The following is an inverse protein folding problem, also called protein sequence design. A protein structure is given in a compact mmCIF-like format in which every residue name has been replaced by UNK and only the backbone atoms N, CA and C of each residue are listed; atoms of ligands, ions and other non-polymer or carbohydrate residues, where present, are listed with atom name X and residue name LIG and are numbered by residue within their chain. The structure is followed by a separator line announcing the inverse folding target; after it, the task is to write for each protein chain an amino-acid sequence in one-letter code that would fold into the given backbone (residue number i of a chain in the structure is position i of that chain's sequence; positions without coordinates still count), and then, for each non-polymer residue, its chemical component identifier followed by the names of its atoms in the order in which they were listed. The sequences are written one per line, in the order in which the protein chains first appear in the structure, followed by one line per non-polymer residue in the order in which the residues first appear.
data_IF_768181782412
#
_entry.id   IF_768181782412
#
_cell.length_a   1.000
_cell.length_b   1.000
_cell.length_c   1.000
_cell.angle_alpha   90.00
_cell.angle_beta   90.00
_cell.angle_gamma   90.00
#
_symmetry.space_group_name_H-M   'P 1'
#
loop_
_entity.id
_entity.type
_entity.pdbx_description
1 polymer ?
#
# COMPACT_ATOMS: atom_id res chain seq x y z
N UNK A 1 20.97 -9.28 36.55
CA UNK A 1 21.07 -10.25 37.57
C UNK A 1 20.55 -10.50 38.02
N UNK A 2 19.83 -11.85 38.43
CA UNK A 2 18.64 -13.08 38.55
C UNK A 2 17.18 -12.51 38.08
N UNK A 3 16.35 -13.27 37.41
CA UNK A 3 16.27 -14.91 38.02
C UNK A 3 15.56 -15.79 37.20
N UNK A 4 15.95 -16.81 36.69
CA UNK A 4 14.97 -18.02 36.77
C UNK A 4 13.75 -17.97 35.83
N UNK A 5 14.14 -19.08 34.36
CA UNK A 5 14.29 -20.14 34.59
C UNK A 5 13.15 -20.86 34.74
N UNK A 6 12.16 -21.20 33.65
CA UNK A 6 11.25 -22.25 33.78
C UNK A 6 11.02 -22.88 32.81
N UNK A 7 11.42 -23.93 32.59
CA UNK A 7 11.29 -24.74 31.40
C UNK A 7 9.78 -25.57 32.00
N UNK A 8 8.93 -26.17 30.96
CA UNK A 8 7.41 -27.07 31.08
C UNK A 8 7.41 -27.02 29.50
N UNK A 9 8.33 -28.16 28.84
CA UNK A 9 7.70 -29.63 29.03
C UNK A 9 6.21 -29.83 29.40
N UNK A 10 6.19 -30.53 27.69
CA UNK A 10 5.09 -31.24 27.68
C UNK A 10 3.38 -30.69 26.80
N UNK A 11 3.99 -31.14 25.75
CA UNK A 11 2.38 -31.45 25.12
C UNK A 11 2.84 -31.61 23.85
N UNK A 12 2.51 -33.05 23.64
CA UNK A 12 3.08 -33.72 22.16
C UNK A 12 1.21 -33.45 21.45
N UNK A 13 1.18 -32.74 20.18
CA UNK A 13 0.13 -32.52 19.74
C UNK A 13 0.68 -32.78 18.13
N UNK A 14 1.21 -33.77 17.77
CA UNK A 14 1.33 -34.36 16.15
C UNK A 14 0.26 -33.87 15.39
N UNK A 15 0.08 -32.45 15.05
CA UNK A 15 -1.24 -32.52 14.00
C UNK A 15 -0.29 -32.53 12.18
N UNK A 16 -0.25 -33.19 12.14
CA UNK A 16 -0.17 -33.58 10.75
C UNK A 16 -1.46 -32.36 9.79
N UNK A 17 -0.98 -31.52 9.47
CA UNK A 17 -2.34 -30.88 9.21
C UNK A 17 -1.45 -29.93 7.80
N UNK A 18 -1.39 -30.63 6.70
CA UNK A 18 -1.26 -30.19 5.15
C UNK A 18 -2.23 -28.81 4.95
N UNK A 19 -2.18 -27.88 5.06
CA UNK A 19 -2.23 -26.86 4.40
C UNK A 19 -1.34 -25.47 4.90
N UNK A 20 -0.83 -24.77 4.14
CA UNK A 20 0.90 -24.13 4.46
C UNK A 20 0.73 -23.38 5.87
N UNK A 21 1.68 -23.09 6.17
CA UNK A 21 1.99 -22.29 7.49
C UNK A 21 1.54 -21.20 7.92
N UNK A 22 1.48 -20.52 9.03
CA UNK A 22 2.06 -20.75 10.17
C UNK A 22 3.29 -19.26 10.49
N UNK A 23 2.76 -18.77 11.58
CA UNK A 23 3.72 -17.41 12.23
C UNK A 23 2.46 -16.17 12.22
N UNK A 24 2.81 -15.99 13.64
CA UNK A 24 2.66 -14.45 14.27
C UNK A 24 1.68 -13.57 14.14
N UNK A 25 1.09 -12.61 15.17
CA UNK A 25 0.23 -11.98 15.35
C UNK A 25 0.59 -10.57 14.70
N UNK A 26 0.53 -10.50 13.86
CA UNK A 26 0.99 -9.26 13.10
C UNK A 26 0.73 -8.92 11.42
N UNK A 27 -0.70 -8.66 11.30
CA UNK A 27 -1.36 -8.90 10.03
C UNK A 27 -1.91 -7.11 10.21
N UNK A 28 -1.11 -6.08 9.74
CA UNK A 28 -0.70 -4.86 8.63
C UNK A 28 0.10 -5.50 6.91
N UNK A 29 -0.60 -6.15 6.75
CA UNK A 29 -0.22 -6.67 5.45
C UNK A 29 -1.07 -6.81 4.60
N UNK A 30 -0.68 -4.87 4.21
CA UNK A 30 -1.25 -4.51 2.93
C UNK A 30 -0.24 -5.11 2.20
N UNK A 31 -0.68 -6.26 1.45
CA UNK A 31 -0.04 -6.67 0.31
C UNK A 31 -0.80 -7.62 -0.47
N UNK A 32 -1.37 -6.60 -1.16
CA UNK A 32 -2.40 -6.96 -2.53
C UNK A 32 -1.81 -6.48 -3.60
N UNK A 33 -0.70 -7.48 -3.67
CA UNK A 33 0.16 -7.29 -5.01
C UNK A 33 -0.44 -8.31 -6.10
N UNK A 34 -1.47 -6.62 -6.82
CA UNK A 34 -1.92 -6.79 -8.03
C UNK A 34 -1.20 -7.37 -9.26
N UNK A 35 -0.89 -8.56 -9.56
CA UNK A 35 -0.23 -8.90 -11.13
C UNK A 35 -0.93 -7.93 -11.97
N UNK A 36 -0.17 -6.98 -12.46
CA UNK A 36 -0.71 -5.58 -13.24
C UNK A 36 0.34 -4.41 -13.83
N UNK A 37 1.15 -5.13 -14.76
CA UNK A 37 1.52 -4.87 -15.60
C UNK A 37 2.76 -3.47 -14.64
N UNK A 38 4.32 -3.55 -14.95
CA UNK A 38 5.33 -3.91 -14.66
C UNK A 38 5.88 -3.85 -13.14
N UNK A 39 7.04 -3.82 -12.65
CA UNK A 39 7.16 -3.69 -11.04
C UNK A 39 7.63 -2.68 -10.70
N UNK A 40 6.94 -2.14 -9.42
CA UNK A 40 7.17 -0.92 -8.74
C UNK A 40 7.07 -1.12 -7.51
N UNK A 41 7.81 -0.25 -6.53
CA UNK A 41 7.43 -0.05 -5.09
C UNK A 41 6.57 0.31 -4.58
N UNK A 42 5.86 -0.54 -4.22
CA UNK A 42 4.15 -0.10 -3.87
C UNK A 42 4.83 0.78 -2.37
N UNK A 43 5.53 0.25 -1.55
CA UNK A 43 6.21 1.47 -0.39
C UNK A 43 6.15 3.09 -1.05
N UNK A 44 7.45 3.15 -1.68
CA UNK A 44 8.02 4.36 -1.97
C UNK A 44 6.67 4.97 -2.71
N UNK A 45 5.92 4.01 -3.56
CA UNK A 45 4.53 4.94 -4.41
C UNK A 45 4.02 5.18 -2.98
N UNK A 46 3.37 4.56 -1.99
CA UNK A 46 2.43 4.97 -0.81
C UNK A 46 2.71 5.96 -0.38
N UNK A 47 4.30 5.75 -0.16
CA UNK A 47 5.37 7.39 0.03
C UNK A 47 4.77 8.78 -0.58
N UNK A 48 5.42 8.35 -1.58
CA UNK A 48 4.82 9.57 -2.57
C UNK A 48 3.45 10.25 -2.94
N UNK A 49 2.34 9.43 -2.53
CA UNK A 49 0.78 9.32 -1.93
C UNK A 49 0.69 10.57 -1.02
N UNK A 50 1.33 9.89 0.15
CA UNK A 50 0.92 10.61 1.61
C UNK A 50 1.61 11.89 1.80
N UNK A 51 2.95 11.94 0.94
CA UNK A 51 3.64 13.44 0.86
C UNK A 51 2.78 14.27 0.13
N UNK A 52 2.12 14.00 -1.31
CA UNK A 52 1.76 14.72 -2.40
C UNK A 52 0.37 14.93 -2.34
N UNK A 53 -0.22 13.51 -2.02
CA UNK A 53 -1.60 13.57 -2.32
C UNK A 53 -2.92 13.30 -1.62
N UNK A 54 -2.34 12.61 -0.35
CA UNK A 54 -3.79 12.48 1.00
C UNK A 54 -4.43 13.59 1.14
N UNK A 55 -3.24 14.76 1.49
CA UNK A 55 -4.32 15.96 2.10
C UNK A 55 -5.73 16.17 0.77
N UNK A 56 -5.79 15.97 -0.09
CA UNK A 56 -6.54 16.28 -0.97
C UNK A 56 -7.57 15.07 -1.24
N UNK A 57 -6.97 13.61 -1.13
CA UNK A 57 -7.76 12.72 -1.81
C UNK A 57 -7.83 11.79 -0.18
N UNK A 58 -7.76 12.08 0.90
CA UNK A 58 -7.87 11.19 1.80
C UNK A 58 -6.50 10.11 2.49
N UNK A 59 -6.47 10.12 3.48
CA UNK A 59 -5.03 8.94 3.64
C UNK A 59 -5.59 7.42 2.74
N UNK A 60 -6.52 6.93 3.01
CA UNK A 60 -6.89 5.71 2.08
C UNK A 60 -7.40 5.92 0.58
N UNK A 61 -7.19 7.06 -0.07
CA UNK A 61 -7.91 7.52 -1.29
C UNK A 61 -9.67 7.11 -1.54
N UNK A 62 -10.46 7.74 -0.53
CA UNK A 62 -12.00 7.87 0.11
C UNK A 62 -12.18 9.40 -0.21
N UNK A 63 -11.39 10.03 -0.80
CA UNK A 63 -11.28 12.02 -1.20
C UNK A 63 -11.76 12.15 0.31
N UNK A 64 -11.39 13.24 0.39
CA UNK A 64 -11.28 14.79 1.22
C UNK A 64 -11.85 15.81 0.88
N UNK A 65 -10.86 17.17 0.61
CA UNK A 65 -11.37 18.48 -0.64
C UNK A 65 -11.54 17.78 -1.64
N UNK A 66 -10.98 16.82 -2.81
CA UNK A 66 -11.00 16.26 -3.84
C UNK A 66 -11.69 15.45 -3.86
N UNK A 67 -11.90 14.72 -4.93
CA UNK A 67 -12.79 13.17 -4.81
C UNK A 67 -11.75 11.62 -4.77
N UNK A 68 -12.42 10.44 -4.02
CA UNK A 68 -12.00 9.59 -4.36
C UNK A 68 -11.43 8.97 -5.02
N UNK A 69 -10.49 8.53 -5.18
CA UNK A 69 -9.61 7.84 -6.45
C UNK A 69 -9.20 6.51 -6.67
N UNK A 70 -9.87 5.74 -5.64
CA UNK A 70 -9.37 4.43 -5.71
C UNK A 70 -9.76 3.72 -6.68
N UNK A 71 -8.29 2.94 -7.40
CA UNK A 71 -9.05 1.89 -8.74
C UNK A 71 -9.52 3.24 -10.02
N UNK A 72 -8.63 4.14 -9.80
CA UNK A 72 -8.87 5.18 -11.10
C UNK A 72 -7.65 4.54 -11.86
N UNK A 73 -8.27 4.59 -13.14
CA UNK A 73 -7.01 3.94 -14.45
C UNK A 73 -5.58 4.87 -14.07
N UNK A 74 -4.51 4.06 -14.87
CA UNK A 74 -3.02 4.66 -13.90
C UNK A 74 -2.72 5.96 -15.40
N UNK A 75 -3.05 5.77 -16.30
CA UNK A 75 -3.37 6.70 -17.34
C UNK A 75 -4.23 7.88 -17.31
N UNK A 76 -5.52 7.85 -16.87
CA UNK A 76 -6.13 9.38 -16.03
C UNK A 76 -4.77 9.60 -14.90
N UNK A 77 -4.66 8.96 -13.92
CA UNK A 77 -4.13 9.56 -12.99
C UNK A 77 -2.69 10.09 -13.30
N UNK A 78 -2.33 9.50 -14.12
CA UNK A 78 -0.89 9.87 -14.77
C UNK A 78 -1.02 11.24 -15.19
N UNK A 79 -2.24 11.49 -16.52
CA UNK A 79 -2.73 12.42 -17.01
C UNK A 79 -2.57 13.83 -15.76
N UNK A 80 -4.18 13.44 -15.12
CA UNK A 80 -4.54 14.47 -14.21
C UNK A 80 -3.18 14.73 -13.13
N UNK A 81 -1.84 13.75 -12.62
CA UNK A 81 -0.85 14.80 -12.25
C UNK A 81 -0.43 15.84 -12.87
N UNK A 82 0.22 15.39 -14.23
CA UNK A 82 1.19 16.40 -15.01
C UNK A 82 0.01 17.55 -15.72
N UNK A 83 -1.19 17.07 -16.09
CA UNK A 83 -2.08 18.40 -16.46
C UNK A 83 -2.97 19.34 -15.30
N UNK A 84 -2.87 18.90 -14.32
CA UNK A 84 -3.89 19.12 -13.17
C UNK A 84 -5.69 19.13 -13.18
N UNK A 85 -6.22 19.59 -12.74
CA UNK A 85 -7.67 20.23 -13.56
C UNK A 85 -8.59 20.38 -12.14
N UNK A 86 -9.94 20.58 -12.14
CA UNK A 86 -10.60 20.81 -11.01
C UNK A 86 -10.52 21.02 -9.81
N UNK A 87 -8.83 22.64 -9.19
CA UNK A 87 -8.78 22.62 -8.54
C UNK A 87 -7.82 21.87 -8.24
N UNK A 88 -7.17 20.63 -8.80
CA UNK A 88 -5.61 20.29 -8.46
C UNK A 88 -5.22 20.36 -9.35
N UNK A 89 -3.61 21.16 -8.90
CA UNK A 89 -2.26 21.33 -9.66
C UNK A 89 -1.73 20.67 -10.32
N UNK A 90 -1.06 21.03 -10.99
CA UNK A 90 -0.33 20.38 -12.25
C UNK A 90 1.43 20.44 -11.80
N UNK A 91 1.87 18.76 -12.07
CA UNK A 91 3.17 18.63 -12.04
C UNK A 91 3.49 18.98 -10.33
N UNK A 92 2.66 17.56 -9.32
CA UNK A 92 2.40 17.85 -7.78
C UNK A 92 4.45 16.89 -8.25
N UNK A 93 4.26 15.74 -9.23
CA UNK A 93 5.35 14.58 -8.91
C UNK A 93 5.43 14.52 -10.22
N UNK A 94 6.73 14.11 -10.87
CA UNK A 94 7.13 13.85 -12.03
C UNK A 94 7.53 12.84 -12.70
N UNK A 95 8.12 12.18 -13.73
CA UNK A 95 8.62 11.09 -14.17
C UNK A 95 8.37 9.43 -13.29
N UNK A 96 9.58 9.10 -12.90
CA UNK A 96 8.76 7.44 -11.91
C UNK A 96 7.82 7.63 -11.24
N UNK A 97 8.25 8.76 -10.28
CA UNK A 97 7.27 8.72 -8.90
C UNK A 97 5.75 9.28 -9.63
N UNK A 98 5.62 9.75 -10.33
CA UNK A 98 4.37 9.66 -11.19
C UNK A 98 4.18 8.60 -11.78
N UNK A 99 4.42 8.18 -12.16
CA UNK A 99 4.41 6.67 -13.31
C UNK A 99 3.89 5.42 -11.85
N UNK A 100 4.66 5.56 -11.14
CA UNK A 100 4.82 4.65 -9.56
C UNK A 100 3.92 4.80 -9.01
N UNK A 101 2.86 6.39 -7.93
CA UNK A 101 1.94 6.77 -8.04
C UNK A 101 0.86 6.63 -8.49
N UNK A 102 0.57 6.60 -10.10
CA UNK A 102 -0.68 6.29 -11.01
C UNK A 102 -0.88 4.75 -10.89
N UNK A 103 0.28 4.08 -10.81
CA UNK A 103 0.00 2.86 -11.41
C UNK A 103 -0.75 2.36 -9.46
N UNK A 104 0.18 2.45 -8.89
CA UNK A 104 -0.65 2.37 -7.30
C UNK A 104 -1.91 2.29 -7.13
N UNK A 105 -1.81 3.61 -7.33
CA UNK A 105 -3.91 4.26 -7.17
C UNK A 105 -4.82 3.89 -8.00
N UNK A 106 -4.11 2.80 -8.88
CA UNK A 106 -5.00 2.12 -9.73
C UNK A 106 -5.40 1.02 -9.51
N UNK A 107 -4.89 0.03 -9.13
CA UNK A 107 -4.55 -1.14 -7.88
C UNK A 107 -5.19 -1.15 -6.92
N UNK A 108 -5.31 0.00 -5.90
CA UNK A 108 -6.16 0.03 -4.61
C UNK A 108 -7.54 0.04 -4.88
#
# INVERSE_FOLDING_TARGET
MKKFLMAMAGSGVLILGACGGGGDEGAGDSGNGGEGGGTYDAAAAEEVYQGNCASCHGENLEGASGPAIAGTPQDQVAEMIENGGNGMPAGLVEGEEKDMVAQWVSEQ
#
